data_IF_854511534091
#
_entry.id   IF_854511534091
#
_cell.length_a   1.000
_cell.length_b   1.000
_cell.length_c   1.000
_cell.angle_alpha   90.00
_cell.angle_beta   90.00
_cell.angle_gamma   90.00
#
_symmetry.space_group_name_H-M   'P 1'
#
loop_
_entity.id
_entity.type
_entity.pdbx_description
1 polymer ?
#
# COMPACT_ATOMS: atom_id res chain seq x y z
N UNK A 1 -12.07 24.05 7.71
CA UNK A 1 -11.06 23.43 8.40
C UNK A 1 -11.19 23.23 9.88
N UNK A 2 -10.51 21.91 9.77
CA UNK A 2 -10.83 21.49 11.28
C UNK A 2 -9.31 21.56 11.26
N UNK A 3 -8.62 21.69 12.85
CA UNK A 3 -7.68 21.48 13.59
C UNK A 3 -8.07 20.32 14.67
N UNK A 4 -6.95 19.54 14.71
CA UNK A 4 -6.63 18.31 15.34
C UNK A 4 -5.45 18.68 16.23
N UNK A 5 -5.26 17.83 17.61
CA UNK A 5 -4.08 18.00 18.41
C UNK A 5 -3.04 16.55 17.60
N UNK A 6 -2.32 16.96 16.84
CA UNK A 6 -0.91 15.50 16.60
C UNK A 6 -1.08 14.39 16.89
N UNK A 7 -1.37 14.19 18.13
CA UNK A 7 -1.08 12.87 18.63
C UNK A 7 -2.54 12.26 18.22
N UNK A 8 -3.75 13.01 18.13
CA UNK A 8 -5.11 12.33 17.56
C UNK A 8 -5.23 11.85 15.86
N UNK A 9 -3.94 12.40 15.39
CA UNK A 9 -3.68 11.62 13.83
C UNK A 9 -2.78 10.95 13.63
N UNK A 10 -2.02 10.45 14.76
CA UNK A 10 -0.82 9.61 14.65
C UNK A 10 -0.82 8.35 14.41
N UNK A 11 -1.50 7.92 15.27
CA UNK A 11 -2.14 6.62 14.75
C UNK A 11 -3.21 6.25 13.37
N UNK A 12 -3.55 7.42 13.04
CA UNK A 12 -3.97 6.99 11.16
C UNK A 12 -2.83 7.11 10.20
N UNK A 13 -1.80 8.12 10.81
CA UNK A 13 -0.69 8.27 9.48
C UNK A 13 0.37 7.00 9.89
N UNK A 14 0.88 6.54 10.92
CA UNK A 14 0.94 5.13 11.15
C UNK A 14 0.39 4.11 10.44
N UNK A 15 -1.11 3.76 10.23
CA UNK A 15 -1.64 2.79 9.88
C UNK A 15 -1.31 3.39 8.44
N UNK A 16 -1.73 4.48 7.63
CA UNK A 16 -1.68 4.73 6.34
C UNK A 16 -0.02 4.30 6.05
N UNK A 17 0.62 4.99 6.42
CA UNK A 17 1.91 4.51 6.26
C UNK A 17 2.43 3.05 6.10
N UNK A 18 1.91 2.02 6.71
CA UNK A 18 2.02 0.83 7.25
C UNK A 18 1.26 -0.21 6.06
N UNK A 19 0.21 0.77 5.41
CA UNK A 19 -0.52 -0.28 4.20
C UNK A 19 0.04 0.28 3.13
N UNK A 20 0.62 1.40 2.86
CA UNK A 20 1.24 2.55 1.71
C UNK A 20 2.49 1.04 1.30
N UNK A 21 3.48 0.89 2.21
CA UNK A 21 4.52 -0.20 2.18
C UNK A 21 4.10 -0.83 2.25
N UNK A 22 3.38 -1.84 2.49
CA UNK A 22 2.74 -2.96 2.22
C UNK A 22 2.48 -2.81 0.92
N UNK A 23 1.56 -2.27 0.37
CA UNK A 23 1.07 -2.31 -1.17
C UNK A 23 2.28 -2.01 -2.07
N UNK A 24 2.79 -1.14 -1.63
CA UNK A 24 4.26 -0.66 -2.67
C UNK A 24 5.36 -2.22 -2.70
N UNK A 25 5.55 -2.58 -1.64
CA UNK A 25 6.54 -4.02 -1.59
C UNK A 25 5.61 -5.14 -2.51
N UNK A 26 3.86 -5.38 -2.16
CA UNK A 26 3.67 -6.21 -3.17
C UNK A 26 4.08 -5.80 -4.34
N UNK A 27 3.76 -4.27 -4.74
CA UNK A 27 3.81 -4.26 -6.59
C UNK A 27 5.38 -4.46 -6.98
N UNK A 28 6.41 -3.84 -5.97
CA UNK A 28 7.73 -4.34 -6.33
C UNK A 28 7.75 -5.49 -6.67
N UNK A 29 7.24 -6.12 -6.15
CA UNK A 29 7.20 -7.89 -6.46
C UNK A 29 8.98 -8.58 -5.58
N UNK A 30 8.62 -9.24 -6.35
CA UNK A 30 10.35 -10.57 -5.97
C UNK A 30 11.37 -10.53 -7.54
N UNK A 31 12.13 -11.34 -7.24
CA UNK A 31 12.99 -11.85 -8.08
C UNK A 31 12.34 -12.71 -8.86
N UNK A 32 12.38 -12.91 -10.08
CA UNK A 32 11.73 -13.38 -11.00
C UNK A 32 12.24 -14.83 -10.86
N UNK A 33 11.54 -16.18 -11.22
CA UNK A 33 12.17 -17.50 -11.62
C UNK A 33 13.07 -17.78 -12.98
N UNK A 34 14.71 -17.55 -13.02
CA UNK A 34 15.22 -17.90 -14.00
C UNK A 34 14.94 -18.86 -15.36
N UNK A 35 14.65 -19.93 -14.66
CA UNK A 35 14.03 -21.07 -15.23
C UNK A 35 13.00 -20.38 -16.30
N UNK A 36 11.76 -19.70 -15.95
CA UNK A 36 10.87 -18.85 -17.10
C UNK A 36 11.49 -18.54 -17.99
N UNK A 37 13.39 -17.84 -18.02
CA UNK A 37 13.99 -16.96 -19.10
C UNK A 37 13.51 -17.27 -20.25
N UNK A 38 13.72 -18.51 -20.94
CA UNK A 38 13.31 -18.94 -21.82
C UNK A 38 11.69 -18.86 -22.89
N UNK A 39 11.24 -18.45 -21.73
CA UNK A 39 9.94 -18.24 -22.33
C UNK A 39 9.58 -17.11 -22.73
N UNK A 40 10.61 -15.91 -22.04
CA UNK A 40 10.77 -14.51 -22.46
C UNK A 40 11.20 -14.45 -24.03
N UNK A 41 11.83 -15.38 -23.99
CA UNK A 41 13.20 -15.76 -25.01
C UNK A 41 13.82 -14.02 -24.88
N UNK A 42 14.75 -14.52 -23.71
CA UNK A 42 15.71 -13.66 -23.10
C UNK A 42 16.31 -14.59 -22.18
N UNK A 43 18.10 -13.57 -22.47
CA UNK A 43 18.86 -14.90 -21.56
C UNK A 43 18.23 -14.37 -19.63
N UNK A 44 19.01 -15.43 -19.14
CA UNK A 44 18.73 -15.38 -17.15
C UNK A 44 19.23 -14.16 -16.61
N UNK A 45 20.26 -13.52 -17.07
CA UNK A 45 20.82 -12.69 -16.52
C UNK A 45 19.83 -11.12 -17.21
N UNK A 46 19.88 -11.28 -17.87
CA UNK A 46 18.76 -10.31 -18.70
C UNK A 46 17.35 -10.42 -18.30
N UNK A 47 16.69 -11.51 -18.09
CA UNK A 47 15.87 -11.67 -17.09
C UNK A 47 15.57 -11.71 -15.93
N UNK A 48 16.60 -11.40 -15.11
CA UNK A 48 16.52 -11.27 -13.33
C UNK A 48 16.80 -9.83 -13.23
N UNK A 49 17.08 -8.77 -14.53
CA UNK A 49 17.06 -7.20 -14.90
C UNK A 49 16.08 -6.55 -14.76
N UNK A 50 15.61 -7.47 -15.85
CA UNK A 50 14.71 -6.38 -16.87
C UNK A 50 12.89 -7.00 -15.81
N UNK A 51 12.28 -7.96 -15.33
CA UNK A 51 11.69 -8.68 -14.85
C UNK A 51 11.30 -8.53 -13.39
N UNK A 52 10.15 -8.63 -12.98
CA UNK A 52 9.87 -9.04 -11.69
C UNK A 52 8.60 -9.81 -11.61
N UNK A 53 8.23 -10.17 -10.74
CA UNK A 53 7.25 -11.27 -10.25
C UNK A 53 6.90 -11.35 -9.58
N UNK A 54 5.25 -10.88 -9.44
CA UNK A 54 4.34 -9.70 -9.02
C UNK A 54 3.46 -11.02 -8.38
N UNK A 55 2.60 -11.34 -7.09
CA UNK A 55 1.38 -11.60 -6.43
C UNK A 55 0.46 -10.84 -7.19
N UNK A 56 -0.81 -10.73 -7.72
CA UNK A 56 -1.90 -10.22 -8.41
C UNK A 56 -2.56 -10.56 -7.33
N UNK A 57 -2.95 -11.11 -6.54
CA UNK A 57 -3.51 -11.72 -5.11
C UNK A 57 -3.40 -10.95 -4.18
N UNK A 58 -2.04 -10.40 -3.96
CA UNK A 58 -1.21 -10.12 -2.89
C UNK A 58 -2.15 -8.35 -3.00
N UNK A 59 -1.60 -8.32 -4.27
CA UNK A 59 -2.02 -6.93 -4.68
C UNK A 59 -3.33 -6.46 -4.78
N UNK A 60 -4.01 -6.94 -5.48
CA UNK A 60 -5.73 -6.77 -5.04
C UNK A 60 -6.03 -6.61 -3.71
N UNK A 61 -5.75 -7.71 -2.72
CA UNK A 61 -5.56 -7.32 -1.06
C UNK A 61 -4.96 -6.37 -0.57
N UNK A 62 -3.78 -6.01 -0.84
CA UNK A 62 -3.00 -4.63 -0.20
C UNK A 62 -3.79 -3.43 -0.81
N UNK A 63 -4.63 -3.15 -1.59
CA UNK A 63 -5.14 -1.80 -2.46
C UNK A 63 -6.51 -1.99 -1.32
N UNK A 64 -7.11 -3.23 -1.44
CA UNK A 64 -8.52 -3.16 -0.40
C UNK A 64 -7.97 -2.77 0.86
N UNK A 65 -6.95 -2.98 1.67
CA UNK A 65 -6.74 -2.35 2.89
C UNK A 65 -6.11 -1.27 2.72
N UNK A 66 -5.56 -0.64 2.22
CA UNK A 66 -5.43 0.80 1.83
C UNK A 66 -6.33 1.92 1.50
N UNK A 67 -6.91 1.18 0.37
CA UNK A 67 -8.65 1.80 0.39
C UNK A 67 -9.51 2.17 1.72
N UNK A 68 -9.37 0.58 2.77
CA UNK A 68 -10.23 0.89 4.03
C UNK A 68 -9.48 2.02 4.57
N UNK A 69 -8.64 1.95 4.92
CA UNK A 69 -7.11 3.10 5.45
C UNK A 69 -7.70 3.94 5.55
N UNK A 70 -7.51 4.58 3.71
CA UNK A 70 -7.65 5.83 2.83
C UNK A 70 -9.24 6.28 3.67
N UNK A 71 -10.59 5.41 3.64
CA UNK A 71 -11.68 5.90 4.30
C UNK A 71 -12.04 6.09 5.16
N UNK A 72 -11.29 5.12 6.50
CA UNK A 72 -11.31 5.37 7.88
C UNK A 72 -10.66 6.77 7.81
N UNK A 73 -10.14 7.59 7.41
CA UNK A 73 -9.97 9.32 7.38
C UNK A 73 -11.06 10.05 6.94
N UNK A 74 -11.97 9.61 6.35
CA UNK A 74 -13.34 10.31 5.97
C UNK A 74 -14.15 10.78 7.12
N UNK A 75 -13.51 9.36 8.36
CA UNK A 75 -14.66 9.94 9.83
C UNK A 75 -13.45 10.89 10.61
N UNK A 76 -12.08 11.46 10.15
CA UNK A 76 -11.98 12.88 10.75
C UNK A 76 -12.63 13.67 10.51
N UNK A 77 -13.27 14.10 9.85
CA UNK A 77 -14.35 15.00 9.82
C UNK A 77 -16.06 15.03 10.52
N UNK A 78 -15.85 13.43 10.94
CA UNK A 78 -17.03 13.38 11.43
C UNK A 78 -17.02 13.94 13.31
N UNK A 79 -16.16 13.44 13.40
CA UNK A 79 -15.25 13.68 14.77
C UNK A 79 -14.98 15.06 15.32
N UNK A 80 -14.13 15.93 13.94
CA UNK A 80 -14.51 17.26 14.62
C UNK A 80 -15.73 17.78 14.36
N UNK A 81 -17.19 17.74 14.16
CA UNK A 81 -18.14 18.14 14.65
C UNK A 81 -18.64 17.87 15.58
N UNK A 82 -18.10 16.59 16.18
CA UNK A 82 -18.42 16.47 17.63
C UNK A 82 -17.92 17.34 18.60
N UNK A 83 -16.82 17.27 18.55
CA UNK A 83 -16.07 18.18 19.28
C UNK A 83 -16.20 20.00 19.35
N UNK A 84 -17.00 20.07 18.12
CA UNK A 84 -17.54 21.45 18.00
C UNK A 84 -18.80 21.71 18.97
N UNK A 85 -19.36 20.90 19.51
CA UNK A 85 -20.55 20.92 20.44
C UNK A 85 -20.79 20.53 21.94
N UNK A 86 -19.52 20.49 22.37
CA UNK A 86 -19.07 20.27 24.11
C UNK A 86 -18.29 21.73 24.12
#
# INVERSE_FOLDING_TARGET
MAIYRKERLEPYLQELEAYYWALRRAVEGVAPNENLAEHYLVNPEQFRREFREVDIDLVLRQIEHFKATAANLKQLRSRAHKLSRQ
#
